data_IF_565404969510
#
_entry.id   IF_565404969510
#
_cell.length_a   1.000
_cell.length_b   1.000
_cell.length_c   1.000
_cell.angle_alpha   90.00
_cell.angle_beta   90.00
_cell.angle_gamma   90.00
#
_symmetry.space_group_name_H-M   'P 1'
#
loop_
_entity.id
_entity.type
_entity.pdbx_description
1 polymer ?
#
# COMPACT_ATOMS: atom_id res chain seq x y z
N UNK A 1 -15.42 12.01 -3.68
CA UNK A 1 -13.94 12.65 -4.04
C UNK A 1 -13.94 13.35 -3.24
N UNK A 2 -12.95 13.50 -2.16
CA UNK A 2 -12.67 14.33 -1.14
C UNK A 2 -11.67 15.49 -1.61
N UNK A 3 -12.05 16.62 -2.61
CA UNK A 3 -11.12 17.35 -3.19
C UNK A 3 -9.99 17.67 -2.46
N UNK A 4 -8.69 17.95 -2.34
CA UNK A 4 -7.42 17.92 -2.07
C UNK A 4 -7.83 19.63 -1.72
N UNK A 5 -7.07 20.28 -1.02
CA UNK A 5 -7.02 22.09 -0.59
C UNK A 5 -5.65 22.10 -1.36
N UNK A 6 -6.03 23.46 -1.82
CA UNK A 6 -4.57 24.06 -2.71
C UNK A 6 -3.40 24.07 -0.99
N UNK A 7 -3.64 24.05 0.09
CA UNK A 7 -2.91 24.05 0.89
C UNK A 7 -2.15 22.77 1.26
N UNK A 8 -2.69 21.75 1.09
CA UNK A 8 -2.70 20.22 1.01
C UNK A 8 -1.70 19.47 -0.23
N UNK A 9 -2.01 20.37 -1.33
CA UNK A 9 -0.99 20.05 -2.49
C UNK A 9 -0.39 21.36 -2.49
N UNK A 10 0.03 22.20 -2.03
CA UNK A 10 1.37 22.99 -1.46
C UNK A 10 2.33 22.17 -0.81
N UNK A 11 1.59 21.30 0.45
CA UNK A 11 2.63 20.82 1.80
C UNK A 11 3.26 19.66 1.11
N UNK A 12 2.19 18.94 0.03
CA UNK A 12 3.04 17.61 -0.61
C UNK A 12 4.12 18.29 -1.67
N UNK A 13 4.00 19.21 -2.22
CA UNK A 13 4.72 19.63 -3.09
C UNK A 13 6.22 20.01 -2.26
N UNK A 14 6.24 20.76 -0.53
CA UNK A 14 6.73 20.62 0.20
C UNK A 14 7.50 19.43 0.35
N UNK A 15 7.17 17.95 0.27
CA UNK A 15 7.54 17.31 0.76
C UNK A 15 8.21 16.63 0.03
N UNK A 16 8.00 16.92 -1.38
CA UNK A 16 9.13 16.75 -2.71
C UNK A 16 10.53 17.30 -2.30
N UNK A 17 9.66 18.49 -2.51
CA UNK A 17 11.60 19.27 -2.19
C UNK A 17 11.93 19.05 -1.25
N UNK A 18 11.51 18.59 0.05
CA UNK A 18 12.45 18.07 0.96
C UNK A 18 12.75 16.77 0.73
N UNK A 19 12.37 15.68 0.31
CA UNK A 19 12.99 14.78 -0.42
C UNK A 19 14.42 14.83 -0.75
N UNK A 20 14.70 15.81 -1.72
CA UNK A 20 15.86 16.19 -2.64
C UNK A 20 16.87 16.76 -2.26
N UNK A 21 16.61 17.29 -0.67
CA UNK A 21 17.67 18.08 0.21
C UNK A 21 18.07 16.69 1.45
N UNK A 22 19.42 16.98 1.61
CA UNK A 22 20.07 16.35 2.83
C UNK A 22 19.16 16.34 4.00
N UNK A 23 19.05 15.07 5.04
CA UNK A 23 18.70 16.04 6.52
C UNK A 23 19.07 16.61 7.06
N UNK A 24 18.31 17.96 7.29
CA UNK A 24 18.45 19.09 8.11
C UNK A 24 18.92 20.41 6.98
N UNK A 25 19.57 20.04 5.57
CA UNK A 25 19.84 20.94 4.75
C UNK A 25 18.44 22.00 4.38
N UNK A 26 18.89 23.20 3.89
CA UNK A 26 18.26 24.32 3.97
C UNK A 26 17.99 23.97 2.38
N UNK A 27 16.01 24.25 2.46
CA UNK A 27 15.68 23.99 1.30
C UNK A 27 15.17 25.12 0.24
N UNK A 28 15.46 27.06 1.42
CA UNK A 28 15.54 27.98 0.80
C UNK A 28 14.40 29.16 2.09
N UNK A 29 14.15 30.17 1.30
CA UNK A 29 13.43 30.82 2.44
C UNK A 29 11.98 30.46 1.96
N UNK A 30 11.12 31.12 2.81
CA UNK A 30 9.64 30.70 2.72
C UNK A 30 9.00 31.73 0.81
N UNK A 31 9.86 32.77 0.60
CA UNK A 31 9.16 33.75 -0.34
C UNK A 31 10.16 32.44 -1.64
N UNK A 32 11.00 31.94 -1.52
CA UNK A 32 11.14 30.91 -3.13
C UNK A 32 10.42 29.84 -3.22
N UNK A 33 10.15 29.43 -1.90
CA UNK A 33 9.56 27.95 -1.83
C UNK A 33 8.07 28.40 -2.36
N UNK A 34 7.13 29.60 -1.62
CA UNK A 34 5.57 29.80 -1.53
C UNK A 34 5.77 30.17 -3.46
N UNK A 35 6.41 30.91 -3.96
CA UNK A 35 6.70 31.06 -5.42
C UNK A 35 7.05 29.72 -6.31
N UNK A 36 7.86 29.05 -5.72
CA UNK A 36 7.78 27.44 -6.59
C UNK A 36 6.40 26.77 -6.46
N UNK A 37 5.43 26.80 -5.36
CA UNK A 37 4.07 26.22 -4.93
C UNK A 37 2.95 27.23 -5.72
N UNK A 38 3.35 28.13 -6.26
CA UNK A 38 2.55 29.37 -7.05
C UNK A 38 0.74 29.89 -6.37
N UNK A 39 1.39 29.72 -4.55
CA UNK A 39 0.08 29.63 -3.91
C UNK A 39 0.24 31.18 -3.03
N UNK A 40 -1.25 31.58 -2.78
CA UNK A 40 -1.05 33.12 -2.10
C UNK A 40 -0.12 32.62 -0.41
N UNK A 41 0.00 33.68 -0.20
CA UNK A 41 0.87 34.03 1.36
C UNK A 41 0.01 33.00 2.31
N UNK A 42 -1.49 33.34 2.61
CA UNK A 42 -1.97 32.75 3.28
C UNK A 42 -2.19 31.14 3.16
N UNK A 43 -2.06 30.62 1.87
CA UNK A 43 -2.24 29.15 1.65
C UNK A 43 -0.57 28.43 1.67
N UNK A 44 -0.02 28.91 1.45
CA UNK A 44 1.60 28.63 2.07
C UNK A 44 1.97 28.51 3.26
N UNK A 45 1.07 29.71 3.84
CA UNK A 45 1.42 29.47 5.41
C UNK A 45 0.83 28.40 6.03
N UNK A 46 -0.12 27.67 5.30
CA UNK A 46 -1.06 26.64 6.22
C UNK A 46 -0.14 25.41 5.31
N UNK A 47 -0.12 25.67 4.23
CA UNK A 47 1.09 24.28 3.74
C UNK A 47 2.11 23.92 4.69
N UNK A 48 2.84 25.41 4.81
CA UNK A 48 4.21 24.66 5.52
C UNK A 48 3.63 24.44 7.10
N UNK A 49 2.93 25.03 7.59
CA UNK A 49 2.28 24.14 9.18
C UNK A 49 2.00 22.62 9.25
N UNK A 50 1.23 22.60 7.82
CA UNK A 50 0.90 21.15 7.69
C UNK A 50 2.19 20.11 7.40
N UNK A 51 3.03 21.12 6.60
CA UNK A 51 4.35 19.92 6.55
C UNK A 51 5.15 20.35 8.20
N UNK A 52 5.01 21.03 8.78
CA UNK A 52 6.02 20.99 9.97
C UNK A 52 4.96 19.68 10.98
N UNK A 53 3.98 19.96 10.75
CA UNK A 53 2.99 19.09 12.22
C UNK A 53 3.10 17.47 11.16
N UNK A 54 3.48 17.42 9.84
CA UNK A 54 4.17 16.27 9.31
C UNK A 54 5.70 15.24 9.48
N UNK A 55 6.18 16.29 10.17
CA UNK A 55 7.74 16.22 10.48
C UNK A 55 8.67 16.45 9.17
N UNK A 56 8.05 17.25 8.04
CA UNK A 56 9.07 16.93 6.83
C UNK A 56 9.82 18.28 6.78
N UNK A 57 9.41 19.15 7.41
CA UNK A 57 10.37 20.71 7.35
C UNK A 57 10.11 21.26 8.43
N UNK A 58 11.13 22.25 9.29
CA UNK A 58 11.73 23.09 9.97
C UNK A 58 12.00 24.14 10.09
N UNK A 59 11.02 25.33 10.59
CA UNK A 59 11.27 27.00 9.95
C UNK A 59 12.33 27.19 10.89
N UNK A 60 13.00 27.95 10.74
CA UNK A 60 14.45 28.80 11.33
C UNK A 60 14.09 30.19 11.11
N UNK A 61 13.52 30.93 12.25
CA UNK A 61 13.65 32.08 11.78
C UNK A 61 14.89 33.07 11.81
N UNK A 62 14.29 34.28 11.82
CA UNK A 62 16.01 35.34 11.45
C UNK A 62 17.51 34.66 10.43
N UNK A 63 18.25 36.05 10.86
CA UNK A 63 19.42 35.85 9.69
C UNK A 63 20.18 34.04 9.78
N UNK A 64 20.10 34.21 8.43
CA UNK A 64 20.43 32.63 8.13
C UNK A 64 19.32 31.40 8.23
N UNK A 65 18.12 32.15 8.10
CA UNK A 65 16.54 31.54 8.78
C UNK A 65 16.16 30.97 7.47
N UNK A 66 15.39 30.29 7.27
CA UNK A 66 14.53 29.61 6.10
C UNK A 66 13.70 28.35 6.67
N UNK A 67 13.30 28.02 5.31
CA UNK A 67 12.93 26.45 5.70
C UNK A 67 13.98 25.11 5.06
N UNK A 68 13.94 24.44 6.12
CA UNK A 68 15.07 23.81 6.25
C UNK A 68 14.39 21.54 6.28
N UNK A 69 14.94 21.00 5.96
CA UNK A 69 14.39 19.42 6.07
C UNK A 69 14.02 18.94 6.83
N UNK A 70 13.24 18.56 7.50
CA UNK A 70 13.51 18.00 8.60
C UNK A 70 14.83 16.55 8.94
N UNK A 71 15.14 16.59 10.32
CA UNK A 71 15.64 15.57 10.46
C UNK A 71 14.54 14.43 10.89
N UNK A 72 14.03 13.83 9.43
CA UNK A 72 13.25 12.49 9.87
C UNK A 72 14.07 10.98 9.65
N UNK A 73 13.31 10.33 10.95
CA UNK A 73 13.93 9.25 10.79
C UNK A 73 13.55 8.35 9.65
N UNK A 74 14.06 7.67 8.71
CA UNK A 74 13.78 6.91 7.63
C UNK A 74 12.18 6.15 7.13
N UNK A 75 11.68 5.77 8.62
CA UNK A 75 10.09 5.29 8.56
C UNK A 75 9.24 6.72 8.46
N UNK A 76 9.62 7.96 8.92
CA UNK A 76 8.71 9.09 8.53
C UNK A 76 8.81 9.42 7.34
N UNK A 77 10.11 9.22 7.07
CA UNK A 77 10.16 9.85 5.05
C UNK A 77 9.18 8.73 4.32
N UNK A 78 9.55 7.54 4.52
CA UNK A 78 8.93 6.05 3.79
C UNK A 78 7.09 6.79 3.96
N UNK A 79 6.58 7.02 5.28
CA UNK A 79 5.22 7.12 5.35
C UNK A 79 4.95 8.48 4.77
N UNK A 80 5.76 9.17 4.49
CA UNK A 80 5.50 10.67 3.71
C UNK A 80 5.84 11.22 1.96
N UNK A 81 6.15 9.87 1.79
CA UNK A 81 5.98 9.60 0.25
C UNK A 81 5.06 8.64 0.16
N UNK A 82 4.49 7.64 0.77
CA UNK A 82 3.11 7.11 0.92
C UNK A 82 1.76 8.34 0.84
N UNK A 83 1.79 8.68 1.68
CA UNK A 83 0.91 10.19 1.84
C UNK A 83 0.85 10.86 1.02
N UNK A 84 1.71 10.96 0.19
CA UNK A 84 1.72 12.31 -1.23
C UNK A 84 1.39 11.67 -2.37
N UNK A 85 1.56 10.10 -2.28
CA UNK A 85 1.16 9.47 -3.60
C UNK A 85 -0.50 10.31 -4.18
N UNK A 86 -0.05 10.53 -5.21
CA UNK A 86 -1.66 10.95 -5.69
C UNK A 86 -2.46 9.76 -6.39
N UNK A 87 -3.33 9.10 -5.89
CA UNK A 87 -4.35 7.87 -5.44
C UNK A 87 -4.98 8.06 -7.23
N UNK A 88 -4.33 7.77 -8.41
CA UNK A 88 -4.84 7.97 -9.57
C UNK A 88 -4.85 6.57 -9.60
N UNK A 89 -5.58 5.68 -10.76
CA UNK A 89 -5.13 4.47 -11.42
C UNK A 89 -4.16 4.35 -11.34
N UNK A 90 -2.85 4.75 -12.04
CA UNK A 90 -1.54 4.17 -11.90
C UNK A 90 -0.56 4.02 -10.63
N UNK A 91 -1.50 4.99 -9.68
CA UNK A 91 -1.06 4.74 -8.36
C UNK A 91 -1.32 3.13 -7.78
N UNK A 92 -2.59 2.67 -8.03
CA UNK A 92 -3.67 1.19 -7.77
C UNK A 92 -2.62 -0.14 -8.44
N UNK A 93 -2.27 0.24 -9.98
CA UNK A 93 -1.56 -0.66 -10.67
C UNK A 93 0.23 -1.07 -9.83
N UNK A 94 0.57 0.23 -9.34
CA UNK A 94 1.61 0.26 -8.60
C UNK A 94 1.77 -0.46 -7.17
N UNK A 95 0.51 -0.35 -6.62
CA UNK A 95 0.19 -0.90 -5.18
C UNK A 95 -0.06 -2.52 -5.76
N UNK A 96 -0.51 -2.99 -6.85
CA UNK A 96 -0.64 -4.45 -7.27
C UNK A 96 0.61 -4.66 -7.33
N UNK A 97 1.91 -4.39 -8.31
CA UNK A 97 2.95 -4.38 -8.74
C UNK A 97 3.57 -5.00 -7.16
N UNK A 98 3.80 -3.87 -6.09
CA UNK A 98 4.32 -3.92 -5.43
C UNK A 98 3.35 -5.30 -4.06
N UNK A 99 2.59 -5.34 -3.99
CA UNK A 99 1.62 -6.60 -3.40
C UNK A 99 1.87 -8.11 -3.90
N UNK A 100 2.19 -8.04 -5.11
CA UNK A 100 2.40 -9.68 -5.96
C UNK A 100 4.00 -9.91 -5.25
N UNK A 101 5.13 -8.85 -5.40
CA UNK A 101 6.51 -8.80 -5.35
C UNK A 101 6.32 -9.22 -3.68
N UNK A 102 5.60 -8.96 -2.87
CA UNK A 102 5.56 -9.33 -1.28
C UNK A 102 4.67 -10.60 -1.06
N UNK A 103 4.70 -10.97 -2.25
CA UNK A 103 3.40 -12.21 -1.65
C UNK A 103 4.32 -13.54 -1.66
N UNK A 104 5.06 -13.75 -2.50
CA UNK A 104 6.36 -15.23 -2.06
C UNK A 104 6.74 -15.08 -0.68
N UNK A 105 7.08 -13.97 -0.26
CA UNK A 105 8.00 -13.79 1.29
C UNK A 105 6.57 -13.78 2.14
N UNK A 106 5.44 -13.17 2.28
CA UNK A 106 4.59 -14.11 3.30
C UNK A 106 3.82 -15.15 3.21
N UNK A 107 3.97 -15.66 2.47
CA UNK A 107 3.65 -17.55 2.53
C UNK A 107 5.09 -17.65 2.83
N UNK A 108 6.14 -17.96 2.03
CA UNK A 108 7.01 -17.97 2.91
C UNK A 108 7.52 -18.29 4.54
N UNK A 109 7.20 -16.87 5.08
CA UNK A 109 6.63 -16.45 6.64
C UNK A 109 5.57 -17.82 7.20
N UNK A 110 4.81 -17.31 6.47
CA UNK A 110 3.70 -18.41 6.91
C UNK A 110 4.17 -19.78 7.03
N UNK A 111 4.58 -19.99 5.88
CA UNK A 111 5.08 -21.87 6.11
C UNK A 111 5.78 -21.86 7.19
N UNK A 112 6.55 -21.05 7.79
CA UNK A 112 7.48 -21.29 9.12
C UNK A 112 6.78 -21.16 10.14
N UNK A 113 6.10 -19.78 10.23
CA UNK A 113 5.24 -19.60 11.26
C UNK A 113 3.56 -20.02 11.76
N UNK A 114 3.41 -20.23 10.91
CA UNK A 114 1.56 -20.53 10.82
C UNK A 114 1.37 -21.65 11.94
N UNK A 115 0.60 -20.99 12.78
CA UNK A 115 -0.07 -22.01 13.92
C UNK A 115 -1.38 -22.71 13.89
N UNK A 116 -1.52 -23.76 14.57
CA UNK A 116 -2.80 -24.90 14.08
C UNK A 116 -4.21 -23.42 14.20
N UNK A 117 -4.26 -22.76 14.65
CA UNK A 117 -5.26 -21.72 14.49
C UNK A 117 -5.21 -20.77 13.06
N UNK A 118 -4.00 -20.18 12.85
CA UNK A 118 -3.87 -19.68 11.58
C UNK A 118 -3.89 -20.64 10.39
N UNK A 119 -3.98 -21.66 10.42
CA UNK A 119 -4.40 -22.93 9.29
C UNK A 119 -5.94 -22.99 9.24
N UNK A 120 -6.15 -22.85 10.36
CA UNK A 120 -7.77 -23.09 10.39
C UNK A 120 -8.57 -22.39 9.95
N UNK A 121 -7.94 -21.15 10.26
CA UNK A 121 -8.69 -19.69 9.57
C UNK A 121 -8.24 -19.66 8.42
N UNK A 122 -7.32 -20.16 7.41
CA UNK A 122 -6.62 -19.80 6.21
C UNK A 122 -8.25 -20.67 5.67
N UNK A 123 -7.72 -22.16 6.01
CA UNK A 123 -8.93 -22.92 5.41
C UNK A 123 -10.73 -22.65 5.34
N UNK A 124 -11.08 -22.03 6.64
CA UNK A 124 -12.45 -21.53 6.56
C UNK A 124 -12.62 -20.66 5.66
N UNK A 125 -11.68 -19.45 5.44
CA UNK A 125 -11.89 -18.34 4.31
C UNK A 125 -11.55 -18.98 2.99
N UNK A 126 -10.63 -20.11 2.28
CA UNK A 126 -10.88 -20.89 1.07
C UNK A 126 -12.00 -21.48 0.95
N UNK A 127 -12.74 -22.24 2.11
CA UNK A 127 -14.04 -22.56 2.08
C UNK A 127 -15.27 -21.78 1.70
N UNK A 128 -15.01 -20.46 2.62
CA UNK A 128 -15.95 -19.27 1.99
C UNK A 128 -15.80 -18.64 0.65
N UNK A 129 -14.69 -18.64 -0.10
CA UNK A 129 -14.22 -18.45 -1.03
C UNK A 129 -15.09 -19.06 -2.37
N UNK A 130 -14.80 -20.22 -2.06
CA UNK A 130 -15.10 -21.34 -2.94
C UNK A 130 -16.74 -21.41 -2.91
N UNK A 131 -17.37 -21.00 -1.85
CA UNK A 131 -18.93 -20.97 -1.57
C UNK A 131 -19.37 -19.65 -2.34
N UNK A 132 -18.53 -18.83 -2.08
CA UNK A 132 -19.20 -17.22 -2.55
C UNK A 132 -18.75 -17.19 -4.09
N UNK A 133 -17.85 -17.83 -4.74
CA UNK A 133 -17.83 -18.34 -6.21
C UNK A 133 -18.70 -18.83 -7.24
N UNK A 134 -19.52 -20.56 -6.27
CA UNK A 134 -20.38 -20.89 -6.48
C UNK A 134 -21.80 -19.74 -6.99
N UNK A 135 -22.01 -18.66 -5.65
CA UNK A 135 -23.45 -18.30 -5.35
C UNK A 135 -23.75 -17.07 -6.35
N UNK A 136 -22.40 -16.30 -6.09
CA UNK A 136 -22.27 -15.01 -6.32
C UNK A 136 -21.37 -14.07 -7.53
N UNK A 137 -19.81 -15.21 -7.47
CA UNK A 137 -18.55 -14.42 -7.84
C UNK A 137 -18.31 -13.20 -8.04
N UNK A 138 -17.16 -12.96 -9.15
CA UNK A 138 -17.27 -11.81 -9.21
C UNK A 138 -16.10 -10.98 -8.10
N UNK A 139 -16.67 -9.52 -7.75
CA UNK A 139 -16.79 -8.92 -6.96
C UNK A 139 -16.68 -9.27 -5.26
N UNK A 140 -17.01 -10.53 -5.06
CA UNK A 140 -17.83 -10.88 -3.36
C UNK A 140 -16.14 -11.86 -3.09
N UNK A 141 -16.15 -12.82 -4.60
CA UNK A 141 -15.22 -13.56 -4.62
C UNK A 141 -13.99 -12.60 -4.03
N UNK A 142 -13.44 -11.85 -4.95
CA UNK A 142 -12.66 -11.03 -4.60
C UNK A 142 -12.44 -10.32 -3.20
N UNK A 143 -13.32 -10.23 -2.66
CA UNK A 143 -13.17 -9.44 -1.55
C UNK A 143 -12.81 -10.57 -0.40
N UNK A 144 -13.35 -11.83 -0.27
CA UNK A 144 -13.04 -12.72 0.23
C UNK A 144 -11.21 -13.21 -0.33
N UNK A 145 -10.88 -13.04 -0.96
CA UNK A 145 -9.09 -13.13 -1.62
C UNK A 145 -8.57 -12.34 -0.72
N UNK A 146 -9.17 -11.15 -0.95
CA UNK A 146 -8.51 -10.07 -0.08
C UNK A 146 -7.77 -9.93 1.48
N UNK A 147 -9.43 -10.62 2.28
CA UNK A 147 -9.02 -11.32 3.32
C UNK A 147 -8.11 -12.66 3.70
N UNK A 148 -8.25 -13.38 3.01
CA UNK A 148 -7.54 -14.03 2.59
C UNK A 148 -5.73 -13.67 2.91
N UNK A 149 -5.20 -13.19 1.90
CA UNK A 149 -4.29 -12.14 1.73
C UNK A 149 -3.99 -11.97 2.70
N UNK A 150 -4.21 -10.62 3.36
CA UNK A 150 -4.55 -10.29 5.07
C UNK A 150 -4.11 -11.32 6.08
N UNK A 151 -4.94 -12.17 5.98
CA UNK A 151 -4.92 -12.86 6.81
C UNK A 151 -3.11 -14.34 6.92
N UNK A 152 -2.64 -14.04 5.61
CA UNK A 152 -1.45 -14.86 5.52
C UNK A 152 -0.33 -13.81 5.78
N UNK A 153 -0.10 -12.25 5.26
CA UNK A 153 0.26 -11.39 5.96
C UNK A 153 0.48 -11.18 7.49
N UNK A 154 -0.94 -11.66 8.05
CA UNK A 154 -1.06 -11.53 9.39
C UNK A 154 -0.28 -12.67 10.76
N UNK A 155 0.39 -13.73 9.93
CA UNK A 155 1.34 -14.55 10.01
C UNK A 155 2.79 -14.14 10.30
N UNK A 156 3.25 -13.39 9.36
CA UNK A 156 4.67 -12.94 9.68
C UNK A 156 5.16 -12.24 10.93
N UNK A 157 6.36 -12.55 11.20
CA UNK A 157 6.72 -11.82 12.21
C UNK A 157 7.22 -10.27 11.60
N UNK A 158 7.55 -10.58 10.66
CA UNK A 158 8.52 -9.07 10.30
C UNK A 158 6.99 -7.52 10.16
N UNK A 159 6.33 -7.30 11.37
CA UNK A 159 5.50 -6.22 11.24
C UNK A 159 5.64 -4.99 10.25
N UNK A 160 6.86 -4.80 9.83
CA UNK A 160 7.03 -4.15 9.00
C UNK A 160 6.38 -4.09 7.42
N UNK A 161 6.74 -5.49 6.88
CA UNK A 161 6.18 -5.60 5.55
C UNK A 161 4.96 -6.74 5.69
N UNK A 162 4.12 -6.74 7.12
CA UNK A 162 2.45 -7.11 7.16
C UNK A 162 2.18 -6.11 7.47
N UNK A 163 2.45 -4.46 7.93
CA UNK A 163 1.74 -3.18 7.99
C UNK A 163 1.60 -2.97 6.40
N UNK A 164 3.08 -2.55 5.20
CA UNK A 164 3.09 -2.67 4.49
C UNK A 164 2.03 -2.76 3.29
N UNK A 165 1.89 -4.56 3.18
CA UNK A 165 0.87 -4.82 2.89
C UNK A 165 -0.42 -4.86 3.09
N UNK A 166 -1.23 -4.11 4.66
CA UNK A 166 -2.22 -4.17 5.03
C UNK A 166 -2.37 -2.81 3.96
N UNK A 167 -1.69 -1.68 3.91
CA UNK A 167 -1.90 -0.64 3.52
C UNK A 167 -2.03 -0.43 1.82
N UNK A 168 -1.34 -1.62 1.44
CA UNK A 168 -1.09 -1.82 -0.32
C UNK A 168 -3.12 -2.73 -0.52
N UNK A 169 -2.70 -3.89 0.33
CA UNK A 169 -4.31 -4.10 0.24
C UNK A 169 -5.69 -3.24 0.96
N UNK A 170 -5.67 -2.26 1.60
CA UNK A 170 -6.83 -1.12 1.82
C UNK A 170 -6.48 -0.28 0.45
N UNK A 171 -5.50 0.29 -0.36
CA UNK A 171 -5.68 1.12 -1.51
C UNK A 171 -6.14 0.21 -2.48
N UNK A 172 -6.03 -1.07 -2.52
CA UNK A 172 -6.56 -1.41 -3.86
C UNK A 172 -7.50 -1.89 -3.65
N UNK A 173 -8.46 -2.49 -2.59
CA UNK A 173 -9.89 -2.32 -2.57
C UNK A 173 -10.48 -1.16 -2.54
N UNK A 174 -10.51 0.01 -1.79
CA UNK A 174 -10.82 0.88 -2.08
C UNK A 174 -11.00 1.39 -3.61
N UNK A 175 -10.04 1.17 -4.40
CA UNK A 175 -10.27 1.63 -5.32
C UNK A 175 -10.78 0.79 -6.60
N UNK A 176 -10.52 -0.51 -5.87
CA UNK A 176 -11.48 -1.85 -7.01
C UNK A 176 -12.83 -1.71 -6.44
N UNK A 177 -13.35 -1.67 -5.34
CA UNK A 177 -14.62 -1.35 -5.22
C UNK A 177 -15.67 -0.46 -5.99
N UNK A 178 -15.03 0.62 -6.57
CA UNK A 178 -15.72 1.86 -7.40
C UNK A 178 -15.52 1.26 -9.02
N UNK A 179 -14.89 -0.04 -9.47
CA UNK A 179 -14.63 0.07 -10.89
C UNK A 179 -15.19 -1.40 -11.49
N UNK A 180 -15.05 -2.15 -10.00
CA UNK A 180 -15.51 -3.82 -10.77
C UNK A 180 -17.17 -3.63 -10.93
N UNK A 181 -17.94 -3.08 -10.32
CA UNK A 181 -19.25 -2.84 -10.90
C UNK A 181 -19.66 -3.10 -12.68
N UNK A 182 -18.71 -2.68 -13.64
CA UNK A 182 -18.17 -2.36 -14.73
C UNK A 182 -17.93 -3.83 -15.93
N UNK A 183 -17.45 -4.65 -14.73
CA UNK A 183 -16.68 -5.85 -15.71
C UNK A 183 -16.40 -7.01 -14.11
N UNK A 184 -17.27 -8.19 -14.56
CA UNK A 184 -16.81 -9.11 -13.34
C UNK A 184 -15.64 -9.84 -14.28
N UNK A 185 -14.68 -10.23 -13.36
CA UNK A 185 -13.29 -10.72 -14.08
C UNK A 185 -14.19 -12.72 -14.33
N UNK A 186 -13.35 -12.64 -15.82
CA UNK A 186 -13.66 -13.83 -15.99
C UNK A 186 -12.89 -15.19 -15.66
N UNK A 187 -13.20 -16.01 -15.52
CA UNK A 187 -12.37 -17.36 -14.76
C UNK A 187 -12.14 -16.71 -13.19
N UNK A 188 -12.85 -16.97 -12.62
CA UNK A 188 -13.13 -16.89 -11.06
C UNK A 188 -12.46 -18.01 -10.34
N UNK A 189 -13.27 -19.72 -10.94
CA UNK A 189 -12.66 -20.83 -10.38
C UNK A 189 -11.28 -21.57 -10.64
N UNK A 190 -10.54 -20.76 -11.70
CA UNK A 190 -9.14 -20.73 -11.58
C UNK A 190 -8.21 -20.32 -10.16
N UNK A 191 -8.83 -19.08 -9.99
CA UNK A 191 -7.81 -18.46 -9.06
C UNK A 191 -8.49 -18.75 -7.54
N UNK A 192 -9.68 -18.89 -7.36
CA UNK A 192 -10.26 -19.97 -6.03
C UNK A 192 -8.93 -21.29 -5.88
N UNK A 193 -9.24 -22.00 -7.15
CA UNK A 193 -8.37 -23.44 -7.08
C UNK A 193 -6.74 -22.83 -6.45
N UNK A 194 -6.84 -21.98 -7.23
CA UNK A 194 -5.21 -21.50 -7.19
C UNK A 194 -4.92 -21.03 -5.56
N UNK A 195 -5.87 -20.26 -4.87
CA UNK A 195 -5.95 -19.71 -3.72
C UNK A 195 -5.88 -20.69 -2.78
N UNK A 196 -6.76 -21.75 -2.76
CA UNK A 196 -6.72 -22.88 -1.88
C UNK A 196 -5.44 -24.14 -2.10
N UNK A 197 -4.90 -24.20 -3.17
CA UNK A 197 -3.85 -24.75 -3.06
C UNK A 197 -2.65 -24.11 -2.84
N UNK A 198 -2.69 -22.99 -2.33
CA UNK A 198 -1.61 -22.16 -1.32
C UNK A 198 -1.49 -22.39 -0.45
N UNK A 199 -3.17 -22.51 0.54
CA UNK A 199 -3.17 -22.82 1.77
C UNK A 199 -3.38 -24.04 2.07
N UNK A 200 -3.39 -24.89 1.19
CA UNK A 200 -2.79 -26.31 1.62
C UNK A 200 -1.07 -26.45 1.42
N UNK A 201 -0.70 -25.83 0.77
CA UNK A 201 0.64 -26.14 0.81
C UNK A 201 1.20 -24.89 2.27
N UNK A 202 0.83 -24.18 2.65
CA UNK A 202 1.47 -23.50 3.62
C UNK A 202 0.70 -24.68 4.99
N UNK A 203 -0.32 -25.09 4.93
CA UNK A 203 -0.75 -26.29 5.67
C UNK A 203 0.37 -27.24 5.91
N UNK A 204 0.57 -27.52 4.81
CA UNK A 204 1.65 -29.02 4.90
C UNK A 204 2.89 -28.67 4.80
N UNK A 205 3.92 -27.27 5.20
CA UNK A 205 4.46 -26.84 5.39
C UNK A 205 5.55 -26.73 3.83
N UNK A 206 5.04 -27.18 2.68
CA UNK A 206 5.33 -27.62 1.38
C UNK A 206 5.98 -26.15 1.04
N UNK A 207 7.10 -25.99 1.17
CA UNK A 207 7.99 -24.27 0.29
C UNK A 207 8.16 -24.69 -0.90
N UNK A 208 8.42 -25.75 -1.35
CA UNK A 208 8.55 -26.18 -2.95
C UNK A 208 7.39 -25.88 -3.59
N UNK A 209 6.10 -26.83 -3.35
CA UNK A 209 4.71 -26.56 -3.84
C UNK A 209 4.24 -24.80 -3.98
N UNK A 210 4.46 -24.04 -2.61
CA UNK A 210 3.98 -22.75 -2.24
C UNK A 210 5.15 -22.17 -3.50
N UNK A 211 6.25 -22.06 -4.00
CA UNK A 211 6.78 -21.61 -4.82
C UNK A 211 6.47 -21.78 -5.97
N UNK A 212 6.38 -22.48 -6.32
CA UNK A 212 5.98 -22.92 -7.51
C UNK A 212 4.43 -22.06 -7.88
N UNK A 213 3.48 -22.57 -6.79
CA UNK A 213 2.01 -21.86 -7.07
C UNK A 213 2.43 -20.29 -6.86
N UNK A 214 3.24 -19.66 -6.22
CA UNK A 214 3.06 -18.48 -6.56
C UNK A 214 3.59 -17.80 -7.76
N UNK A 215 4.91 -18.18 -8.44
CA UNK A 215 4.94 -17.83 -10.28
C UNK A 215 3.71 -18.24 -10.95
N UNK A 216 2.40 -19.20 -10.47
CA UNK A 216 0.99 -19.37 -11.22
C UNK A 216 0.60 -18.07 -10.84
N UNK A 217 0.37 -18.13 -9.41
CA UNK A 217 -0.39 -16.53 -9.09
C UNK A 217 0.29 -15.50 -9.54
N UNK A 218 1.61 -14.99 -9.55
CA UNK A 218 2.32 -13.80 -10.65
C UNK A 218 1.63 -13.43 -11.60
N UNK A 219 2.03 -14.75 -12.35
CA UNK A 219 1.09 -14.89 -14.00
C UNK A 219 -0.55 -14.72 -13.97
N UNK A 220 -0.60 -15.02 -13.22
CA UNK A 220 -2.77 -14.66 -12.94
C UNK A 220 -2.70 -13.27 -13.14
N UNK A 221 -1.75 -12.89 -12.25
CA UNK A 221 -2.09 -11.23 -11.46
C UNK A 221 -1.60 -10.12 -12.93
N UNK A 222 -0.58 -10.50 -14.02
CA UNK A 222 -0.23 -9.73 -15.03
C UNK A 222 -1.42 -9.77 -16.06
N UNK A 223 -1.91 -11.07 -16.17
CA UNK A 223 -2.74 -11.07 -17.18
C UNK A 223 -4.13 -9.95 -17.25
N UNK A 224 -4.44 -9.39 -16.37
CA UNK A 224 -5.23 -8.63 -15.88
C UNK A 224 -4.71 -7.56 -15.87
N UNK A 225 -3.93 -6.75 -16.15
CA UNK A 225 -3.61 -5.45 -16.23
C UNK A 225 -3.16 -4.96 -17.69
#
# INVERSE_FOLDING_TARGET
>A
VQTRSRAELAADLIGVISSDVPSGGRMGTKEELRARAGVSVGTFNEALRLAQTRGVVRVKPGPGGGVFAADQQGMVRLANVVLALDIDAGAVEQAIRLRDALDPLLVEDAIDHARPSDIERLRALAEEMERVDEEDGGLAVTKVIWRLHAAIAAISPNQMISSIYEGLLDLIEKHTVGVADAQPPAHTGDRVRLHRDIVEAIADRDATRAAELMVDHQIAARRRG
#
